data_IF_167548760858
#
_entry.id   IF_167548760858
#
_cell.length_a   1.000
_cell.length_b   1.000
_cell.length_c   1.000
_cell.angle_alpha   90.00
_cell.angle_beta   90.00
_cell.angle_gamma   90.00
#
_symmetry.space_group_name_H-M   'P 1'
#
loop_
_entity.id
_entity.type
_entity.pdbx_description
1 polymer ?
#
# COMPACT_ATOMS: atom_id res chain seq x y z
N UNK A 1 2.57 7.48 3.08
CA UNK A 1 4.08 7.59 3.48
C UNK A 1 5.45 6.86 2.75
N UNK A 2 6.34 7.42 3.21
CA UNK A 2 7.18 7.31 2.28
C UNK A 2 8.36 6.22 2.91
N UNK A 3 9.57 5.56 2.48
CA UNK A 3 10.42 5.12 2.87
C UNK A 3 11.32 6.14 3.21
N UNK A 4 13.02 5.15 3.92
CA UNK A 4 13.39 6.29 4.25
C UNK A 4 14.44 7.27 2.88
N UNK A 5 15.39 8.38 3.12
CA UNK A 5 16.27 8.87 2.08
C UNK A 5 16.39 8.01 0.95
N UNK A 6 16.22 8.32 0.08
CA UNK A 6 17.24 7.65 -1.21
C UNK A 6 16.29 6.11 -1.89
N UNK A 7 14.52 6.19 -0.65
CA UNK A 7 14.02 5.27 -1.30
C UNK A 7 12.53 6.27 -2.10
N UNK A 8 12.77 7.22 -2.39
CA UNK A 8 11.06 8.44 -2.29
C UNK A 8 10.62 8.31 -3.61
N UNK A 9 11.36 7.08 -4.63
CA UNK A 9 10.52 7.08 -6.00
C UNK A 9 9.55 7.01 -5.77
N UNK A 10 9.05 5.74 -5.44
CA UNK A 10 8.06 5.02 -5.34
C UNK A 10 6.82 5.74 -4.62
N UNK A 11 7.01 6.27 -3.07
CA UNK A 11 6.09 7.37 -2.59
C UNK A 11 5.42 8.52 -3.68
N UNK A 12 6.66 9.00 -4.04
CA UNK A 12 6.34 10.05 -5.78
C UNK A 12 5.10 9.74 -6.34
N UNK A 13 5.68 8.89 -6.74
CA UNK A 13 4.55 7.73 -7.58
C UNK A 13 3.25 7.53 -7.58
N UNK A 14 3.30 6.93 -6.35
CA UNK A 14 1.61 6.92 -6.06
C UNK A 14 1.25 8.12 -5.47
N UNK A 15 1.66 9.28 -4.92
CA UNK A 15 1.29 11.07 -4.31
C UNK A 15 0.61 11.43 -5.95
N UNK A 16 1.50 11.59 -6.88
CA UNK A 16 1.09 11.60 -8.04
C UNK A 16 -0.16 11.39 -8.51
N UNK A 17 -0.11 9.66 -8.66
CA UNK A 17 -1.34 8.85 -8.88
C UNK A 17 -2.67 8.97 -8.13
N UNK A 18 -2.66 9.48 -6.91
CA UNK A 18 -3.27 10.24 -6.05
C UNK A 18 -3.93 11.82 -6.47
N UNK A 19 -2.98 11.93 -6.51
CA UNK A 19 -3.50 13.44 -7.04
C UNK A 19 -4.35 13.68 -8.71
N UNK A 20 -3.42 12.56 -9.34
CA UNK A 20 -4.12 12.41 -10.69
C UNK A 20 -5.00 11.96 -10.85
N UNK A 21 -6.15 11.15 -9.74
CA UNK A 21 -7.19 10.76 -9.89
C UNK A 21 -8.36 11.58 -9.39
N UNK A 22 -7.84 12.50 -8.78
CA UNK A 22 -9.03 13.53 -8.15
C UNK A 22 -8.63 13.82 -6.72
N UNK A 23 -7.75 13.18 -5.94
CA UNK A 23 -7.55 13.76 -4.67
C UNK A 23 -7.53 15.23 -4.76
N UNK A 24 -7.78 15.94 -3.73
CA UNK A 24 -7.91 17.55 -3.87
C UNK A 24 -6.45 18.15 -2.85
N UNK A 25 -6.18 17.33 -2.09
CA UNK A 25 -4.66 17.60 -1.41
C UNK A 25 -4.17 16.27 -1.00
N UNK A 26 -2.57 16.42 -1.57
CA UNK A 26 -1.81 14.92 -1.44
C UNK A 26 -0.82 15.50 -0.38
N UNK A 27 -0.82 14.48 0.38
CA UNK A 27 0.86 14.95 1.04
C UNK A 27 1.78 13.77 1.11
N UNK A 28 3.16 13.98 1.18
CA UNK A 28 3.96 13.24 1.60
C UNK A 28 4.74 13.18 2.57
N UNK A 29 4.12 12.04 4.01
CA UNK A 29 4.91 12.07 4.86
C UNK A 29 6.16 11.48 4.69
N UNK A 30 6.98 11.85 5.12
CA UNK A 30 8.83 11.43 4.88
C UNK A 30 9.29 11.72 6.01
N UNK A 31 10.51 10.80 6.83
CA UNK A 31 11.70 11.15 7.32
C UNK A 31 12.20 12.62 7.09
N UNK A 32 12.54 13.17 8.26
CA UNK A 32 13.20 14.60 8.06
C UNK A 32 14.30 15.06 7.14
N UNK A 33 15.29 13.89 7.02
CA UNK A 33 16.31 13.63 6.28
C UNK A 33 15.90 13.01 4.48
N UNK A 34 15.03 12.71 4.46
CA UNK A 34 14.06 12.75 2.78
C UNK A 34 13.13 13.79 2.39
N UNK A 35 13.39 14.67 3.13
CA UNK A 35 12.72 16.58 2.99
C UNK A 35 13.02 16.52 1.75
N UNK A 36 14.56 16.65 1.05
CA UNK A 36 14.89 17.70 -0.07
C UNK A 36 15.16 16.69 -0.98
N UNK A 37 15.31 15.29 -0.80
CA UNK A 37 14.78 14.34 -2.11
C UNK A 37 13.27 14.69 -2.28
N UNK A 38 12.45 14.80 -1.91
CA UNK A 38 11.00 14.87 -2.00
C UNK A 38 10.97 16.38 -2.87
N UNK A 39 11.75 17.35 -2.31
CA UNK A 39 11.17 18.58 -2.74
C UNK A 39 11.28 18.92 -3.70
N UNK A 40 12.34 18.50 -4.64
CA UNK A 40 13.64 18.58 -5.53
C UNK A 40 12.60 17.99 -6.95
N UNK A 41 11.36 17.45 -6.36
CA UNK A 41 10.71 16.41 -7.36
C UNK A 41 8.84 16.77 -7.42
N UNK A 42 8.66 17.57 -6.30
CA UNK A 42 7.33 17.78 -5.80
C UNK A 42 7.11 18.87 -5.83
N UNK A 43 6.01 19.53 -6.61
CA UNK A 43 5.61 20.85 -6.39
C UNK A 43 4.43 21.35 -6.07
N UNK A 44 2.68 20.61 -6.84
CA UNK A 44 1.69 20.48 -5.86
C UNK A 44 1.23 19.44 -4.97
N UNK A 45 2.01 18.18 -4.54
CA UNK A 45 2.40 17.67 -3.32
C UNK A 45 2.66 18.03 -1.93
N UNK A 46 2.50 17.92 -0.60
CA UNK A 46 3.38 18.61 0.15
C UNK A 46 3.60 17.94 0.89
N UNK A 47 4.62 18.39 1.18
CA UNK A 47 6.05 17.54 2.30
C UNK A 47 5.65 17.49 4.01
N UNK A 48 5.20 16.23 4.55
CA UNK A 48 5.20 16.55 5.60
C UNK A 48 6.63 15.78 6.82
N UNK A 49 7.56 15.89 7.08
CA UNK A 49 8.35 15.61 7.81
C UNK A 49 8.35 15.24 9.28
N UNK A 50 8.35 13.54 9.73
CA UNK A 50 8.46 13.25 11.07
C UNK A 50 9.78 12.66 11.12
N UNK A 51 10.09 12.53 12.92
CA UNK A 51 11.33 11.56 13.19
C UNK A 51 11.39 12.54 14.36
N UNK A 52 12.66 12.49 15.12
CA UNK A 52 12.82 12.30 16.34
C UNK A 52 12.09 13.59 16.87
N UNK A 53 12.10 14.93 15.69
CA UNK A 53 11.42 16.34 16.14
C UNK A 53 9.87 16.54 16.28
N UNK A 54 9.00 15.46 15.17
CA UNK A 54 7.62 15.21 15.52
C UNK A 54 7.52 13.76 15.07
N UNK A 55 6.86 12.92 15.62
CA UNK A 55 6.15 11.67 15.39
C UNK A 55 5.49 11.22 14.11
N UNK A 56 5.29 10.36 13.92
CA UNK A 56 4.13 9.97 12.73
C UNK A 56 2.68 9.78 13.17
N UNK A 57 2.22 9.60 14.79
CA UNK A 57 0.98 9.97 14.77
C UNK A 57 0.28 11.39 14.81
N UNK A 58 1.86 12.17 15.54
CA UNK A 58 1.71 13.55 15.49
C UNK A 58 1.67 14.19 14.34
N UNK A 59 2.22 13.64 13.36
CA UNK A 59 1.90 14.34 11.91
C UNK A 59 0.49 14.05 11.24
N UNK A 60 0.05 12.71 11.48
CA UNK A 60 -0.86 12.34 11.22
C UNK A 60 -2.30 13.23 11.83
N UNK A 61 -2.71 13.62 13.02
CA UNK A 61 -2.84 14.50 14.12
C UNK A 61 -3.52 16.01 13.48
N UNK A 62 -2.17 16.56 12.75
CA UNK A 62 -2.36 17.90 12.61
C UNK A 62 -2.81 17.58 10.88
N UNK A 63 -2.45 16.51 9.90
CA UNK A 63 -2.79 16.43 8.71
C UNK A 63 -4.53 15.79 8.55
N UNK A 64 -4.77 15.21 9.14
CA UNK A 64 -6.12 14.50 9.10
C UNK A 64 -6.58 14.01 8.23
N UNK A 65 -5.22 13.01 7.74
CA UNK A 65 -5.77 12.03 6.42
C UNK A 65 -7.29 11.33 6.34
N UNK A 66 -8.39 11.93 5.30
CA UNK A 66 -8.95 10.72 5.44
C UNK A 66 -8.46 9.43 4.21
N UNK A 67 -7.71 9.58 3.70
CA UNK A 67 -7.15 8.16 3.42
C UNK A 67 -5.69 7.69 3.49
N UNK A 68 -4.90 6.69 3.75
CA UNK A 68 -3.50 6.63 3.35
C UNK A 68 -2.40 5.46 2.84
N UNK A 69 -2.24 6.01 1.65
CA UNK A 69 -0.79 4.60 1.01
C UNK A 69 -0.28 4.66 2.15
N UNK A 70 0.34 3.10 1.95
CA UNK A 70 1.50 3.10 2.51
C UNK A 70 2.49 1.75 2.18
N UNK A 71 3.67 1.64 2.08
CA UNK A 71 4.34 0.12 1.97
C UNK A 71 5.52 0.53 0.65
N UNK A 72 5.23 1.00 -0.17
CA UNK A 72 6.00 1.75 -1.31
C UNK A 72 7.27 2.07 -1.04
N UNK A 73 8.49 1.48 -0.72
CA UNK A 73 9.64 1.30 -0.58
C UNK A 73 10.12 1.51 0.83
N UNK A 74 9.01 0.99 1.85
CA UNK A 74 8.88 1.54 3.32
C UNK A 74 9.93 0.91 3.87
N UNK A 75 10.76 -0.03 3.35
CA UNK A 75 11.95 -0.73 3.81
C UNK A 75 10.89 -2.51 4.83
N UNK A 76 12.23 -2.78 5.54
CA UNK A 76 11.60 -4.07 6.07
C UNK A 76 12.32 -3.86 7.91
N UNK A 77 13.15 -3.03 7.96
CA UNK A 77 13.65 -2.37 9.20
C UNK A 77 12.99 -2.34 10.62
N UNK A 78 12.95 -2.31 11.63
CA UNK A 78 12.61 -1.81 12.76
C UNK A 78 11.51 -0.56 12.93
N UNK A 79 12.64 0.53 12.17
CA UNK A 79 11.61 1.79 11.77
C UNK A 79 10.53 1.62 11.10
N UNK A 80 10.57 0.68 9.97
CA UNK A 80 9.99 0.70 8.94
C UNK A 80 8.19 -0.25 9.73
N UNK A 81 8.90 -1.01 10.44
CA UNK A 81 7.56 -1.77 11.10
C UNK A 81 6.77 -0.84 12.18
N UNK A 82 7.45 0.06 13.06
CA UNK A 82 6.74 1.32 13.80
C UNK A 82 6.04 1.92 13.08
N UNK A 83 6.51 2.39 11.57
CA UNK A 83 5.64 3.88 10.76
C UNK A 83 4.48 2.78 10.08
N UNK A 84 4.83 1.49 10.24
CA UNK A 84 3.35 0.23 9.62
C UNK A 84 2.56 0.51 10.90
N UNK A 85 2.83 0.17 11.92
CA UNK A 85 1.79 -0.05 13.11
C UNK A 85 1.43 1.57 13.45
N UNK A 86 2.06 2.31 13.50
CA UNK A 86 1.83 3.86 13.39
C UNK A 86 0.76 4.51 12.65
N UNK A 87 0.86 3.97 11.79
CA UNK A 87 -0.15 4.07 10.20
C UNK A 87 -1.44 3.07 10.47
N UNK A 88 -0.91 1.59 10.84
CA UNK A 88 -2.31 1.08 10.80
C UNK A 88 -2.90 1.59 12.42
N UNK A 89 -2.53 1.83 13.24
CA UNK A 89 -3.56 3.05 14.15
C UNK A 89 -4.42 3.92 13.73
N UNK A 90 -4.51 4.45 12.67
CA UNK A 90 -5.22 5.77 11.82
C UNK A 90 -6.58 5.42 12.09
N UNK A 91 -7.53 5.84 11.91
CA UNK A 91 -9.09 5.35 11.59
C UNK A 91 -9.70 5.72 10.51
N UNK A 92 -8.82 6.23 9.53
CA UNK A 92 -9.25 6.15 8.06
C UNK A 92 -8.65 5.46 7.00
N UNK A 93 -9.39 4.70 6.10
CA UNK A 93 -8.61 3.79 5.09
C UNK A 93 -7.31 4.17 4.70
N UNK A 94 -6.92 2.57 4.54
CA UNK A 94 -5.64 2.34 3.99
C UNK A 94 -5.33 1.63 3.25
N UNK A 95 -4.34 2.34 1.82
CA UNK A 95 -4.05 0.89 0.90
C UNK A 95 -2.64 1.05 1.38
N UNK A 96 -2.71 -0.61 1.55
CA UNK A 96 -1.10 -1.37 2.17
C UNK A 96 -0.71 -1.95 0.56
N UNK A 97 0.37 -1.79 0.37
CA UNK A 97 1.44 -2.39 -0.56
C UNK A 97 2.85 -3.07 -0.04
N UNK A 98 3.34 -3.09 -1.26
CA UNK A 98 4.66 -3.53 -1.21
C UNK A 98 5.30 -3.94 0.30
N UNK A 99 6.21 -3.43 0.91
CA UNK A 99 7.26 -3.71 1.67
C UNK A 99 6.05 -3.83 2.68
N UNK A 100 4.93 -2.80 2.73
CA UNK A 100 3.96 -3.39 4.28
C UNK A 100 3.04 -4.75 3.87
N UNK A 101 3.57 -4.90 2.85
CA UNK A 101 2.55 -6.44 3.19
C UNK A 101 3.56 -7.64 3.35
N UNK A 102 4.65 -6.82 2.75
CA UNK A 102 6.13 -7.95 3.06
C UNK A 102 5.73 -8.24 4.82
N UNK A 103 5.66 -6.98 5.68
CA UNK A 103 5.95 -6.84 7.27
C UNK A 103 5.58 -7.49 7.87
N UNK A 104 3.74 -7.46 7.11
CA UNK A 104 2.48 -8.10 7.69
C UNK A 104 2.96 -9.53 7.89
N UNK A 105 3.41 -10.43 6.48
CA UNK A 105 3.61 -11.78 6.31
C UNK A 105 4.51 -11.99 7.25
N UNK A 106 5.74 -11.76 7.68
CA UNK A 106 6.37 -11.74 8.42
C UNK A 106 5.96 -11.26 10.27
N UNK A 107 4.84 -10.90 11.08
CA UNK A 107 4.84 -10.43 12.04
C UNK A 107 3.97 -12.17 12.71
N UNK A 108 5.11 -12.30 13.57
CA UNK A 108 4.27 -13.37 14.18
C UNK A 108 3.67 -12.97 15.56
N UNK A 109 2.38 -12.44 15.40
CA UNK A 109 1.69 -11.93 16.37
C UNK A 109 1.20 -10.70 16.75
N UNK A 110 0.21 -10.07 16.04
CA UNK A 110 -0.10 -8.99 16.54
C UNK A 110 -0.01 -7.47 14.80
N UNK A 111 0.45 -7.61 14.63
CA UNK A 111 0.26 -6.61 13.42
C UNK A 111 -1.26 -7.01 12.90
N UNK A 112 -2.69 -5.89 13.18
CA UNK A 112 -3.91 -6.38 12.56
C UNK A 112 -4.19 -5.38 11.27
N UNK A 113 -4.13 -5.77 10.17
CA UNK A 113 -4.39 -5.34 9.16
C UNK A 113 -5.99 -4.24 8.80
N UNK A 114 -6.51 -5.07 9.82
CA UNK A 114 -8.30 -4.98 9.69
C UNK A 114 -8.59 -4.05 10.74
N UNK A 115 -7.59 -3.41 11.38
CA UNK A 115 -8.22 -2.56 12.71
C UNK A 115 -9.43 -1.73 12.49
N UNK A 116 -9.70 -1.61 11.05
CA UNK A 116 -10.87 -0.33 10.92
C UNK A 116 -12.37 -1.10 9.44
N UNK A 117 -11.75 -2.11 9.49
CA UNK A 117 -12.74 -2.76 7.97
C UNK A 117 -12.50 -2.02 6.78
N UNK A 118 -11.68 -0.96 6.96
CA UNK A 118 -11.85 -0.03 5.38
C UNK A 118 -10.70 -0.64 4.64
N UNK A 119 -9.80 -1.00 4.64
CA UNK A 119 -8.62 -1.24 4.10
C UNK A 119 -8.59 -2.33 2.84
N UNK A 120 -7.36 -1.63 2.08
CA UNK A 120 -7.15 -2.44 0.93
C UNK A 120 -5.38 -2.82 0.85
N UNK A 121 -5.74 -3.77 0.57
CA UNK A 121 -3.96 -4.62 0.43
C UNK A 121 -4.03 -4.95 -1.28
N UNK A 122 -2.66 -4.46 -1.89
CA UNK A 122 -2.75 -4.92 -3.21
C UNK A 122 -1.17 -5.72 -3.46
N UNK A 123 -1.76 -7.00 -3.27
CA UNK A 123 -0.32 -8.00 -3.40
C UNK A 123 -0.32 -7.72 -4.98
N UNK A 124 1.32 -8.11 -5.53
CA UNK A 124 1.54 -9.29 -5.72
C UNK A 124 1.60 -10.55 -5.97
N UNK A 125 1.72 -11.48 -6.96
CA UNK A 125 1.75 -12.65 -6.46
C UNK A 125 3.08 -13.22 -5.06
N UNK A 126 4.07 -12.83 -5.72
CA UNK A 126 5.15 -12.95 -5.07
C UNK A 126 4.89 -12.57 -3.46
N UNK A 127 4.05 -11.42 -3.14
CA UNK A 127 3.68 -11.06 -2.15
C UNK A 127 2.60 -11.83 -1.61
N UNK A 128 1.91 -12.29 -2.14
CA UNK A 128 0.34 -13.06 -1.48
C UNK A 128 0.95 -14.81 -1.05
N UNK A 129 2.24 -15.06 -2.21
CA UNK A 129 2.61 -16.24 -1.91
C UNK A 129 3.10 -16.09 -0.04
N UNK A 130 4.17 -15.46 0.17
CA UNK A 130 4.52 -14.74 1.69
C UNK A 130 3.74 -14.60 2.30
N UNK A 131 2.35 -13.79 2.25
CA UNK A 131 1.20 -13.58 3.10
C UNK A 131 0.64 -15.23 3.57
N UNK A 132 0.07 -15.82 2.28
CA UNK A 132 -0.45 -16.98 2.63
C UNK A 132 0.00 -18.27 2.16
N UNK A 133 1.43 -18.67 2.66
CA UNK A 133 2.40 -19.84 1.84
C UNK A 133 1.56 -21.17 1.59
N UNK A 134 0.78 -21.30 2.81
CA UNK A 134 0.48 -22.70 2.91
C UNK A 134 -0.91 -22.42 1.52
N UNK A 135 -1.62 -21.82 1.71
CA UNK A 135 -2.60 -21.92 0.45
C UNK A 135 -2.44 -21.73 -0.82
N UNK A 136 -0.97 -21.39 -1.44
CA UNK A 136 -0.36 -21.60 -2.39
C UNK A 136 -0.06 -23.39 -2.59
N UNK A 137 0.09 -23.92 -2.09
CA UNK A 137 0.55 -25.71 -1.74
C UNK A 137 -1.06 -26.18 -2.01
N UNK A 138 -2.29 -25.69 -1.63
CA UNK A 138 -3.26 -26.59 -2.11
C UNK A 138 -4.18 -25.77 -3.37
N UNK A 139 -3.54 -24.63 -3.66
CA UNK A 139 -4.31 -24.12 -4.99
C UNK A 139 -3.88 -23.26 -5.84
N UNK A 140 -4.15 -23.32 -7.06
CA UNK A 140 -3.57 -22.30 -8.15
C UNK A 140 -4.48 -21.20 -8.65
N UNK A 141 -6.17 -21.78 -7.95
CA UNK A 141 -6.60 -20.71 -8.03
C UNK A 141 -6.71 -19.40 -7.92
N UNK A 142 -6.54 -18.23 -8.92
CA UNK A 142 -6.68 -16.80 -8.00
C UNK A 142 -7.54 -16.65 -7.25
N UNK A 143 -9.01 -16.65 -7.78
CA UNK A 143 -9.69 -16.40 -6.75
C UNK A 143 -9.85 -16.94 -5.40
N UNK A 144 -9.67 -18.34 -5.25
CA UNK A 144 -9.35 -19.13 -4.18
C UNK A 144 -8.59 -18.45 -3.35
N UNK A 145 -7.10 -17.93 -3.53
CA UNK A 145 -6.20 -17.51 -3.02
C UNK A 145 -6.81 -15.84 -2.91
N UNK A 146 -7.38 -15.67 -3.75
CA UNK A 146 -7.81 -13.81 -3.12
C UNK A 146 -8.84 -13.80 -1.82
N UNK A 147 -9.43 -14.55 -1.89
CA UNK A 147 -10.73 -15.09 -1.15
C UNK A 147 -9.88 -15.11 0.10
N UNK A 148 -9.54 -16.36 -0.38
CA UNK A 148 -8.30 -16.55 1.40
C UNK A 148 -7.28 -15.89 2.20
N UNK A 149 -6.94 -14.70 1.46
CA UNK A 149 -6.26 -13.64 1.85
C UNK A 149 -7.16 -12.94 2.06
N UNK A 150 -8.12 -12.24 1.85
CA UNK A 150 -9.10 -11.13 1.89
C UNK A 150 -9.60 -12.31 3.34
N UNK A 151 -10.02 -12.75 3.58
CA UNK A 151 -10.25 -13.61 4.94
C UNK A 151 -9.47 -13.28 6.17
N UNK A 152 -8.38 -13.87 5.82
CA UNK A 152 -7.14 -13.75 6.57
C UNK A 152 -6.68 -12.28 7.02
N UNK A 153 -6.78 -11.21 5.99
CA UNK A 153 -6.29 -9.79 6.39
C UNK A 153 -7.65 -9.53 6.74
N UNK A 154 -9.05 -9.64 6.72
CA UNK A 154 -10.03 -8.97 7.33
C UNK A 154 -10.24 -7.83 6.42
N UNK A 155 -9.41 -7.49 5.12
CA UNK A 155 -9.82 -6.26 4.26
C UNK A 155 -10.05 -7.07 2.66
N UNK A 156 -10.15 -5.99 1.64
CA UNK A 156 -10.02 -5.85 0.88
C UNK A 156 -9.07 -6.11 0.54
N UNK A 157 -9.03 -7.35 -0.36
CA UNK A 157 -7.45 -7.62 -1.27
C UNK A 157 -7.44 -7.79 -3.01
N UNK A 158 -6.92 -6.77 -3.24
CA UNK A 158 -6.60 -6.82 -5.03
C UNK A 158 -5.40 -7.85 -5.21
N UNK A 159 -5.64 -8.60 -5.94
CA UNK A 159 -4.61 -9.88 -6.22
C UNK A 159 -4.53 -8.99 -7.61
N UNK A 160 -2.98 -8.26 -7.52
CA UNK A 160 -2.17 -7.83 -8.96
C UNK A 160 -1.81 -9.06 -9.86
N UNK A 161 -2.28 -8.94 -11.09
CA UNK A 161 -1.87 -9.71 -11.63
C UNK A 161 -2.59 -9.29 -13.91
N UNK A 162 -2.77 -10.31 -14.78
CA UNK A 162 -3.23 -10.39 -16.10
C UNK A 162 -4.58 -10.25 -16.23
N UNK A 163 -5.34 -10.95 -14.95
CA UNK A 163 -6.38 -11.04 -14.53
C UNK A 163 -6.18 -10.40 -13.12
N UNK A 164 -6.76 -9.46 -12.63
CA UNK A 164 -6.83 -9.36 -11.10
C UNK A 164 -7.91 -9.58 -10.38
N UNK A 165 -7.55 -10.00 -8.88
CA UNK A 165 -8.77 -10.56 -8.82
C UNK A 165 -8.82 -9.56 -7.06
N UNK A 166 -10.32 -9.13 -7.04
CA UNK A 166 -10.42 -8.04 -6.20
C UNK A 166 -11.74 -8.79 -5.27
N UNK A 167 -11.07 -9.25 -4.19
CA UNK A 167 -12.22 -10.52 -2.85
C UNK A 167 -11.94 -9.19 -1.67
N UNK A 168 -12.96 -9.34 -1.44
CA UNK A 168 -13.94 -8.70 0.11
C UNK A 168 -13.96 -9.89 1.34
N UNK A 169 -13.21 -9.81 2.34
CA UNK A 169 -13.06 -10.24 3.57
C UNK A 169 -14.69 -11.43 3.85
N UNK A 170 -15.72 -10.99 3.15
CA UNK A 170 -17.04 -11.59 2.95
C UNK A 170 -16.88 -12.96 2.11
N UNK A 171 -16.11 -12.83 0.98
CA UNK A 171 -16.14 -13.95 0.29
C UNK A 171 -16.89 -13.50 -1.16
N UNK A 172 -17.24 -12.63 -1.52
CA UNK A 172 -17.30 -11.86 -2.47
C UNK A 172 -16.36 -11.57 -3.11
N UNK A 173 -16.37 -11.35 -4.65
CA UNK A 173 -15.18 -11.02 -5.46
C UNK A 173 -15.78 -10.55 -6.61
N UNK A 174 -14.66 -10.17 -7.37
CA UNK A 174 -15.39 -9.34 -8.56
C UNK A 174 -13.24 -9.67 -9.80
N UNK A 175 -13.70 -9.99 -10.83
CA UNK A 175 -12.44 -9.92 -11.66
C UNK A 175 -12.11 -9.18 -12.88
N UNK A 176 -11.15 -8.43 -12.79
CA UNK A 176 -10.73 -7.17 -14.06
C UNK A 176 -9.31 -8.12 -15.12
N UNK A 177 -10.01 -8.62 -16.35
CA UNK A 177 -8.89 -9.26 -17.31
C UNK A 177 -8.76 -7.98 -18.49
N UNK A 178 -7.22 -7.67 -18.15
CA UNK A 178 -6.57 -6.77 -18.88
C UNK A 178 -6.03 -7.68 -20.19
N UNK A 179 -6.36 -8.59 -20.59
CA UNK A 179 -6.30 -9.84 -22.14
C UNK A 179 -7.02 -8.79 -23.13
N UNK A 180 -8.17 -8.14 -22.84
CA UNK A 180 -8.92 -7.92 -24.07
C UNK A 180 -8.03 -6.67 -24.61
N UNK A 181 -6.95 -6.08 -23.97
CA UNK A 181 -6.33 -4.74 -24.41
C UNK A 181 -4.74 -5.01 -24.70
N UNK A 182 -4.42 -5.18 -25.90
CA UNK A 182 -3.54 -4.91 -27.23
C UNK A 182 -2.22 -4.70 -26.33
N UNK A 183 -1.92 -3.80 -25.85
CA UNK A 183 -0.93 -3.28 -25.18
C UNK A 183 -0.55 -3.14 -23.65
N UNK A 184 -1.96 -4.16 -22.78
CA UNK A 184 -1.61 -4.10 -21.51
C UNK A 184 -0.59 -5.00 -20.49
N UNK A 185 0.33 -5.81 -21.74
CA UNK A 185 1.57 -5.91 -20.87
C UNK A 185 2.90 -5.15 -20.79
N UNK A 186 2.30 -3.82 -21.70
CA UNK A 186 2.92 -2.55 -21.42
C UNK A 186 3.06 -1.76 -19.42
N UNK A 187 1.87 -2.20 -18.73
CA UNK A 187 1.83 -2.30 -17.58
C UNK A 187 2.51 -2.86 -16.48
N UNK A 188 2.88 -3.83 -17.02
CA UNK A 188 4.14 -4.68 -16.59
C UNK A 188 5.46 -3.96 -16.46
N UNK A 189 5.58 -2.92 -15.64
CA UNK A 189 6.94 -1.93 -15.29
C UNK A 189 7.02 -1.55 -14.33
N UNK A 190 8.12 -1.16 -13.78
CA UNK A 190 8.59 -0.93 -12.21
C UNK A 190 7.49 0.34 -12.02
N UNK A 191 6.67 0.69 -10.49
CA UNK A 191 6.21 1.89 -10.33
C UNK A 191 4.96 1.61 -10.74
N UNK A 192 4.37 0.94 -11.36
CA UNK A 192 2.95 0.81 -12.01
C UNK A 192 2.41 0.25 -10.85
N UNK A 193 2.59 -0.49 -9.87
CA UNK A 193 2.22 -0.79 -9.20
C UNK A 193 1.71 0.36 -7.67
N UNK A 194 3.24 1.29 -7.62
CA UNK A 194 3.03 2.30 -7.14
C UNK A 194 2.18 3.68 -7.47
N UNK A 195 1.49 3.50 -8.76
CA UNK A 195 0.50 4.06 -9.32
C UNK A 195 -0.83 3.78 -9.13
N UNK A 196 -1.11 2.41 -9.05
CA UNK A 196 -2.31 2.20 -8.22
C UNK A 196 -2.80 1.74 -7.12
N UNK A 197 -1.96 1.74 -5.93
CA UNK A 197 -1.76 2.21 -5.03
C UNK A 197 -2.02 3.70 -4.56
N UNK A 198 -1.57 4.89 -5.42
CA UNK A 198 -1.87 5.78 -5.54
C UNK A 198 -3.48 6.12 -5.56
N UNK A 199 -3.84 5.81 -7.10
CA UNK A 199 -5.08 5.60 -7.90
C UNK A 199 -6.25 5.19 -6.40
N UNK A 200 -5.96 4.40 -6.09
CA UNK A 200 -6.72 3.81 -4.78
C UNK A 200 -7.06 4.34 -3.83
N UNK A 201 -5.90 5.39 -3.05
CA UNK A 201 -6.15 6.10 -1.78
C UNK A 201 -6.38 7.18 -2.42
N UNK A 202 -6.52 8.14 -3.61
CA UNK A 202 -6.92 9.39 -3.89
C UNK A 202 -8.81 9.01 -4.12
#
# INVERSE_FOLDING_TARGET
VAGPFGHGGAARLAARGALRIGAGLVSVACAADAVQEHAAHLDAIMIKPFGAARSLPACFAQIRPSAICIGPNLGLDAAAKRTLVDTLAQTCPICIDADAITLLSEATGGIDPAAHGQNVMTPHEGELRRFIPAAFEQTTCRVTLATLAAAKANCVVLFKGVDTIIAAPTGEFTAVSSRPFQHAGWLATAGSGDVLSGFITG
#
